data_IF_286780291045
#
_entry.id   IF_286780291045
#
_cell.length_a   1.000
_cell.length_b   1.000
_cell.length_c   1.000
_cell.angle_alpha   90.00
_cell.angle_beta   90.00
_cell.angle_gamma   90.00
#
_symmetry.space_group_name_H-M   'P 1'
#
loop_
_entity.id
_entity.type
_entity.pdbx_description
1 polymer ?
#
# COMPACT_ATOMS: atom_id res chain seq x y z
N UNK A 1 -20.30 9.07 -13.86
CA UNK A 1 -19.50 7.91 -13.45
C UNK A 1 -19.87 6.81 -14.33
N UNK A 2 -18.69 6.03 -14.52
CA UNK A 2 -19.17 4.63 -15.71
C UNK A 2 -18.28 3.80 -14.99
N UNK A 3 -19.03 2.47 -14.37
CA UNK A 3 -17.81 1.52 -13.68
C UNK A 3 -17.53 0.01 -15.40
N UNK A 4 -16.68 -0.34 -15.20
CA UNK A 4 -16.00 -1.74 -15.98
C UNK A 4 -15.34 -2.42 -15.28
N UNK A 5 -16.13 -3.90 -15.82
CA UNK A 5 -15.36 -5.28 -15.00
C UNK A 5 -14.03 -5.52 -16.02
N UNK A 6 -13.52 -5.19 -15.50
CA UNK A 6 -11.96 -6.37 -16.15
C UNK A 6 -11.78 -7.29 -15.58
N UNK A 7 -11.66 -8.81 -16.08
CA UNK A 7 -11.25 -10.41 -16.28
C UNK A 7 -9.96 -9.73 -16.12
N UNK A 8 -9.36 -11.55 -15.74
CA UNK A 8 -7.72 -11.78 -16.59
C UNK A 8 -8.11 -11.95 -17.28
N UNK A 9 -7.11 -12.22 -18.78
CA UNK A 9 -7.23 -11.94 -19.90
C UNK A 9 -7.15 -13.95 -19.74
N UNK A 10 -6.29 -14.30 -18.87
CA UNK A 10 -6.63 -16.04 -18.84
C UNK A 10 -6.57 -16.65 -17.75
N UNK A 11 -7.29 -17.78 -16.96
CA UNK A 11 -7.59 -18.24 -16.03
C UNK A 11 -6.43 -18.96 -15.53
N UNK A 12 -5.85 -18.10 -14.03
CA UNK A 12 -4.34 -18.77 -14.20
C UNK A 12 -4.68 -19.15 -12.34
N UNK A 13 -5.71 -18.63 -11.11
CA UNK A 13 -5.72 -18.87 -10.33
C UNK A 13 -6.30 -20.17 -10.47
N UNK A 14 -7.69 -21.29 -11.11
CA UNK A 14 -7.79 -22.40 -11.01
C UNK A 14 -8.13 -22.85 -9.69
N UNK A 15 -9.16 -21.83 -9.10
CA UNK A 15 -9.58 -22.32 -7.84
C UNK A 15 -8.51 -22.13 -6.55
N UNK A 16 -7.38 -21.73 -6.71
CA UNK A 16 -6.33 -21.94 -5.91
C UNK A 16 -6.76 -21.32 -4.51
N UNK A 17 -6.66 -22.14 -3.39
CA UNK A 17 -6.93 -21.12 -2.19
C UNK A 17 -5.98 -20.94 -1.01
N UNK A 18 -5.80 -19.65 -0.69
CA UNK A 18 -4.69 -19.04 0.36
C UNK A 18 -5.15 -18.99 1.54
N UNK A 19 -4.86 -20.45 2.43
CA UNK A 19 -5.56 -19.98 3.51
C UNK A 19 -4.29 -18.80 4.47
N UNK A 20 -5.32 -18.09 5.32
CA UNK A 20 -4.75 -17.00 5.91
C UNK A 20 -4.69 -17.15 7.34
N UNK A 21 -3.51 -17.45 8.14
CA UNK A 21 -3.33 -17.71 9.21
C UNK A 21 -2.28 -16.47 10.72
N UNK A 22 -3.01 -16.26 11.61
CA UNK A 22 -1.68 -15.24 12.51
C UNK A 22 -1.95 -14.21 11.96
N UNK A 23 -0.98 -12.94 12.04
CA UNK A 23 -0.79 -11.99 11.64
C UNK A 23 -1.30 -11.51 10.26
N UNK A 24 -1.95 -12.48 9.39
CA UNK A 24 -2.29 -12.22 8.44
C UNK A 24 -3.86 -11.91 7.90
N UNK A 25 -4.20 -12.38 9.12
CA UNK A 25 -6.01 -11.96 9.70
C UNK A 25 -6.21 -10.74 10.51
N UNK A 26 -4.22 -10.21 10.82
CA UNK A 26 -4.97 -8.47 12.03
C UNK A 26 -4.83 -7.44 11.22
N UNK A 27 -4.49 -7.35 10.40
CA UNK A 27 -4.52 -5.93 9.12
C UNK A 27 -4.79 -6.41 7.92
N UNK A 28 -6.24 -6.23 8.04
CA UNK A 28 -7.33 -6.21 6.98
C UNK A 28 -7.11 -4.86 6.74
N UNK A 29 -5.94 -3.76 5.94
CA UNK A 29 -5.79 -2.78 6.16
C UNK A 29 -5.69 -2.26 4.83
N UNK A 30 -6.73 -1.22 4.59
CA UNK A 30 -7.16 -0.86 3.32
C UNK A 30 -5.63 0.22 3.02
N UNK A 31 -5.24 -0.38 1.48
CA UNK A 31 -4.29 0.74 1.35
C UNK A 31 -4.98 1.50 0.01
N UNK A 32 -5.04 2.54 -0.04
CA UNK A 32 -5.23 3.50 -1.42
C UNK A 32 -3.92 4.41 -1.63
N UNK A 33 -3.66 4.05 -3.10
CA UNK A 33 -2.78 4.83 -3.45
C UNK A 33 -3.81 5.98 -5.13
N UNK A 34 -2.63 7.02 -5.21
CA UNK A 34 -2.95 8.36 -5.92
C UNK A 34 -2.04 8.29 -6.73
N UNK A 35 -1.90 7.92 -8.22
CA UNK A 35 -1.19 7.67 -9.45
C UNK A 35 -1.96 9.19 -10.28
N UNK A 36 -0.32 10.07 -11.01
CA UNK A 36 -0.72 11.03 -11.95
C UNK A 36 0.02 10.93 -12.84
N UNK A 37 -1.01 11.11 -14.20
CA UNK A 37 -0.40 10.98 -15.13
C UNK A 37 -0.46 12.01 -16.36
N UNK A 38 0.75 12.82 -16.87
CA UNK A 38 0.58 14.10 -17.85
C UNK A 38 0.12 13.76 -19.38
N UNK A 39 -0.28 12.20 -19.21
CA UNK A 39 -0.65 12.18 -20.94
C UNK A 39 -1.90 11.41 -21.01
N UNK A 40 -2.51 11.35 -22.31
CA UNK A 40 -3.96 10.96 -22.27
C UNK A 40 -3.29 9.18 -22.53
N UNK A 41 -4.22 8.67 -21.24
CA UNK A 41 -3.93 7.15 -21.71
C UNK A 41 -4.97 6.15 -22.45
N UNK A 42 -4.61 5.63 -23.18
CA UNK A 42 -5.61 4.89 -23.90
C UNK A 42 -6.41 3.76 -23.12
N UNK A 43 -7.90 3.97 -22.92
CA UNK A 43 -8.58 3.40 -21.73
C UNK A 43 -8.61 2.37 -22.61
N UNK A 44 -8.61 1.74 -23.86
CA UNK A 44 -8.60 0.17 -24.39
C UNK A 44 -7.70 -0.45 -24.05
N UNK A 45 -6.31 0.20 -23.90
CA UNK A 45 -4.91 -0.31 -23.99
C UNK A 45 -5.27 -0.66 -22.70
N UNK A 46 -5.05 0.23 -21.63
CA UNK A 46 -5.03 0.17 -20.37
C UNK A 46 -5.72 -1.09 -20.02
N UNK A 47 -6.86 -1.71 -20.26
CA UNK A 47 -7.99 -2.61 -19.86
C UNK A 47 -7.37 -3.97 -20.74
N UNK A 48 -7.00 -3.99 -22.11
CA UNK A 48 -6.29 -4.65 -22.12
C UNK A 48 -4.56 -4.98 -21.26
N UNK A 49 -4.29 -4.19 -21.06
CA UNK A 49 -3.13 -4.28 -20.03
C UNK A 49 -3.17 -4.85 -18.70
N UNK A 50 -4.09 -4.52 -18.29
CA UNK A 50 -4.79 -4.68 -17.18
C UNK A 50 -5.27 -6.36 -17.19
N UNK A 51 -6.14 -6.23 -18.23
CA UNK A 51 -6.36 -7.58 -17.98
C UNK A 51 -5.26 -8.78 -18.37
N UNK A 52 -4.46 -8.40 -19.01
CA UNK A 52 -3.05 -9.09 -18.50
C UNK A 52 -2.46 -9.44 -17.02
N UNK A 53 -2.16 -8.33 -16.48
CA UNK A 53 -1.82 -7.99 -15.15
C UNK A 53 -2.80 -8.92 -14.27
N UNK A 54 -3.58 -9.20 -14.26
CA UNK A 54 -4.78 -9.34 -13.60
C UNK A 54 -4.88 -11.36 -13.63
N UNK A 55 -4.02 -11.95 -15.19
CA UNK A 55 -3.56 -13.38 -15.31
C UNK A 55 -2.50 -13.41 -14.73
N UNK A 56 -1.22 -12.58 -14.48
CA UNK A 56 -0.01 -13.13 -13.61
C UNK A 56 -0.37 -12.91 -12.25
N UNK A 57 -1.00 -11.69 -11.61
CA UNK A 57 -1.64 -11.49 -10.58
C UNK A 57 -2.67 -12.18 -10.15
N UNK A 58 -3.22 -13.34 -10.13
CA UNK A 58 -4.37 -13.56 -9.71
C UNK A 58 -5.16 -13.34 -8.70
N UNK A 59 -4.16 -13.18 -7.72
CA UNK A 59 -4.62 -12.59 -6.39
C UNK A 59 -5.30 -11.40 -6.05
N UNK A 60 -4.90 -10.77 -7.59
CA UNK A 60 -5.95 -9.32 -7.14
C UNK A 60 -7.19 -9.05 -7.53
N UNK A 61 -7.62 -10.69 -8.13
CA UNK A 61 -9.10 -11.04 -8.82
C UNK A 61 -9.40 -11.82 -7.92
N UNK A 62 -8.76 -11.73 -6.97
CA UNK A 62 -9.53 -12.86 -5.68
C UNK A 62 -10.41 -12.32 -4.99
N UNK A 63 -10.96 -13.03 -4.24
CA UNK A 63 -12.29 -13.00 -2.97
C UNK A 63 -12.21 -13.73 -1.55
N UNK A 64 -12.02 -12.11 -0.77
CA UNK A 64 -11.58 -12.83 0.72
C UNK A 64 -13.15 -13.86 1.17
N UNK A 65 -13.07 -14.94 1.84
CA UNK A 65 -14.09 -16.13 2.22
C UNK A 65 -13.68 -16.28 3.37
N UNK A 66 -14.86 -16.09 4.20
CA UNK A 66 -14.88 -16.47 5.73
C UNK A 66 -15.60 -17.75 5.70
N UNK A 67 -14.94 -19.06 6.07
CA UNK A 67 -15.32 -20.18 5.69
C UNK A 67 -16.22 -20.85 6.99
N UNK A 68 -15.45 -20.26 8.25
CA UNK A 68 -15.90 -20.67 9.69
C UNK A 68 -16.20 -19.49 10.52
N UNK A 69 -15.58 -19.95 11.87
CA UNK A 69 -15.42 -18.39 13.10
C UNK A 69 -13.86 -18.51 13.04
N UNK A 70 -13.05 -19.30 12.47
CA UNK A 70 -11.90 -19.38 12.37
C UNK A 70 -10.63 -19.36 11.34
N UNK A 71 -11.47 -19.69 10.17
CA UNK A 71 -10.88 -20.56 8.98
C UNK A 71 -11.31 -18.65 7.66
N UNK A 72 -10.29 -18.26 7.47
CA UNK A 72 -10.46 -16.99 6.19
C UNK A 72 -9.66 -17.61 4.98
N UNK A 73 -9.85 -17.74 4.20
CA UNK A 73 -9.26 -17.58 2.78
C UNK A 73 -9.12 -16.55 1.75
N UNK A 74 -8.30 -16.57 1.20
CA UNK A 74 -8.23 -15.83 -0.03
C UNK A 74 -8.72 -17.08 -1.17
N UNK A 75 -9.96 -17.04 -2.02
CA UNK A 75 -9.96 -17.69 -2.97
C UNK A 75 -9.85 -16.86 -4.81
N UNK A 76 -9.08 -17.38 -5.08
CA UNK A 76 -8.12 -17.23 -6.51
C UNK A 76 -9.36 -17.45 -7.34
N UNK A 77 -10.69 -16.99 -7.49
CA UNK A 77 -11.94 -17.46 -8.23
C UNK A 77 -11.82 -16.76 -9.65
N UNK A 78 -11.16 -15.83 -10.10
CA UNK A 78 -10.91 -14.89 -11.05
C UNK A 78 -11.76 -14.06 -11.27
N UNK A 79 -12.43 -13.49 -10.52
CA UNK A 79 -13.51 -12.25 -10.73
C UNK A 79 -12.49 -11.19 -11.27
N UNK A 80 -13.86 -10.62 -11.99
CA UNK A 80 -13.69 -9.35 -12.58
C UNK A 80 -13.27 -8.43 -11.63
N UNK A 81 -12.48 -7.50 -11.75
CA UNK A 81 -11.71 -6.41 -10.48
C UNK A 81 -12.76 -5.16 -11.09
N UNK A 82 -13.24 -4.01 -10.64
CA UNK A 82 -14.38 -2.75 -10.93
C UNK A 82 -13.57 -1.91 -10.95
N UNK A 83 -13.31 -1.15 -12.52
CA UNK A 83 -12.67 -0.07 -13.10
C UNK A 83 -13.75 1.35 -13.01
N UNK A 84 -13.36 2.17 -12.48
CA UNK A 84 -14.25 3.11 -12.53
C UNK A 84 -14.02 4.39 -13.13
N UNK A 85 -14.04 4.95 -14.41
CA UNK A 85 -14.42 5.81 -15.36
C UNK A 85 -15.03 7.02 -14.97
N UNK A 86 -14.69 8.10 -14.57
CA UNK A 86 -14.64 9.72 -14.21
C UNK A 86 -14.78 10.52 -15.00
N UNK A 87 -15.01 12.06 -15.14
CA UNK A 87 -14.57 13.00 -15.48
C UNK A 87 -14.48 14.15 -14.84
N UNK A 88 -13.47 15.06 -14.18
CA UNK A 88 -13.66 15.90 -12.81
C UNK A 88 -13.51 17.06 -13.90
N UNK A 89 -14.54 17.98 -14.01
CA UNK A 89 -14.82 19.06 -14.36
C UNK A 89 -14.42 20.40 -13.85
N UNK A 90 -14.79 20.03 -12.28
CA UNK A 90 -14.61 21.14 -10.85
C UNK A 90 -12.85 21.55 -11.14
N UNK A 91 -11.95 20.48 -11.07
CA UNK A 91 -10.70 20.89 -10.82
C UNK A 91 -9.80 21.72 -12.36
N UNK A 92 -9.43 22.63 -12.10
CA UNK A 92 -9.08 23.11 -13.73
C UNK A 92 -7.36 22.02 -13.89
N UNK A 93 -6.78 21.60 -12.56
CA UNK A 93 -5.86 21.29 -13.10
C UNK A 93 -5.24 20.38 -11.13
N UNK A 94 -4.51 19.37 -11.31
CA UNK A 94 -3.76 18.69 -10.51
C UNK A 94 -3.24 19.42 -9.27
N UNK A 95 -3.54 20.11 -7.87
CA UNK A 95 -3.22 21.18 -7.52
C UNK A 95 -2.42 20.55 -6.45
N UNK A 96 -1.68 19.80 -6.70
CA UNK A 96 -0.53 19.11 -5.64
C UNK A 96 0.56 19.16 -6.84
N UNK A 97 2.02 20.10 -6.58
CA UNK A 97 3.40 19.99 -6.96
C UNK A 97 4.14 18.74 -6.84
N UNK A 98 3.77 17.64 -7.18
CA UNK A 98 4.32 16.33 -6.95
C UNK A 98 4.37 15.10 -5.45
N UNK A 99 4.20 14.40 -5.28
CA UNK A 99 4.15 12.86 -4.84
C UNK A 99 3.77 13.27 -3.32
N UNK A 100 2.18 13.67 -3.37
CA UNK A 100 1.61 13.83 -2.31
C UNK A 100 1.56 12.01 -1.24
N UNK A 101 1.93 11.76 -0.52
CA UNK A 101 1.30 10.63 0.04
C UNK A 101 0.41 11.94 1.27
N UNK A 102 -0.55 11.36 1.00
CA UNK A 102 -1.75 11.90 2.39
C UNK A 102 -2.53 10.27 3.27
N UNK A 103 -2.77 11.35 4.56
CA UNK A 103 -3.62 10.34 5.11
C UNK A 103 -4.72 10.53 4.80
N UNK A 104 -5.39 9.11 4.52
CA UNK A 104 -6.87 9.33 4.23
C UNK A 104 -7.94 9.99 4.58
N UNK A 105 -7.87 10.62 5.97
CA UNK A 105 -8.36 11.25 6.92
C UNK A 105 -9.41 12.67 5.89
N UNK A 106 -8.10 13.27 5.40
CA UNK A 106 -8.28 14.23 4.44
C UNK A 106 -9.24 13.98 2.95
N UNK A 107 -10.33 14.47 3.52
CA UNK A 107 -11.56 14.20 1.86
C UNK A 107 -10.86 14.35 0.60
N UNK A 108 -9.90 14.52 0.74
CA UNK A 108 -9.81 15.58 -0.85
C UNK A 108 -8.94 14.17 -1.48
N UNK A 109 -8.78 13.37 -1.83
CA UNK A 109 -8.13 12.14 -2.32
C UNK A 109 -8.83 11.04 -2.80
N UNK A 110 -10.16 10.84 -1.77
CA UNK A 110 -11.21 10.24 -1.68
C UNK A 110 -11.99 10.27 -3.27
N UNK A 111 -12.27 11.30 -3.52
CA UNK A 111 -12.67 11.57 -5.29
C UNK A 111 -11.99 11.26 -5.87
N UNK A 112 -10.71 10.84 -5.69
CA UNK A 112 -10.39 9.80 -6.83
C UNK A 112 -10.22 8.33 -6.29
N UNK A 113 -10.23 8.03 -5.44
CA UNK A 113 -10.59 6.90 -4.72
C UNK A 113 -11.77 5.90 -5.30
N UNK A 114 -11.85 4.96 -5.45
CA UNK A 114 -13.07 3.68 -5.18
C UNK A 114 -12.73 2.57 -4.53
N UNK A 115 -13.02 3.30 -2.91
CA UNK A 115 -12.88 2.35 -1.92
C UNK A 115 -12.89 0.97 -2.22
N UNK A 116 -12.82 0.33 -1.72
CA UNK A 116 -12.71 -1.51 -1.21
C UNK A 116 -12.96 -1.37 0.38
N UNK A 117 -14.23 -1.91 0.19
CA UNK A 117 -15.07 -1.66 1.59
C UNK A 117 -14.68 -2.18 2.48
N UNK A 118 -13.74 -2.49 3.27
CA UNK A 118 -13.03 -3.78 4.42
C UNK A 118 -14.31 -4.41 5.09
N UNK A 119 -15.61 -3.29 5.51
CA UNK A 119 -16.17 -3.75 6.34
C UNK A 119 -17.31 -5.03 5.64
N UNK A 120 -17.08 -4.75 4.48
CA UNK A 120 -18.16 -6.30 3.90
C UNK A 120 -17.64 -7.57 3.04
N UNK A 121 -15.96 -7.29 3.52
CA UNK A 121 -14.69 -8.53 3.65
C UNK A 121 -15.35 -9.62 4.25
N UNK A 122 -15.67 -8.94 5.72
CA UNK A 122 -16.22 -10.04 6.58
C UNK A 122 -17.69 -10.06 6.84
N UNK A 123 -18.35 -9.50 5.74
CA UNK A 123 -20.03 -9.57 5.72
C UNK A 123 -20.01 -10.65 4.36
N UNK A 124 -20.32 -12.33 5.17
CA UNK A 124 -20.61 -13.17 4.26
C UNK A 124 -21.71 -13.43 3.03
N UNK A 125 -22.10 -11.67 2.96
CA UNK A 125 -23.10 -11.90 2.23
C UNK A 125 -22.87 -11.04 0.61
N UNK A 126 -21.59 -10.78 0.99
CA UNK A 126 -20.84 -9.74 -0.40
C UNK A 126 -19.11 -9.83 -0.71
N UNK A 127 -19.64 -10.37 -2.16
CA UNK A 127 -18.48 -11.14 -2.72
C UNK A 127 -17.33 -9.18 -3.02
N UNK A 128 -17.25 -8.77 -1.84
CA UNK A 128 -16.18 -7.14 -2.19
C UNK A 128 -15.08 -7.86 -2.86
N UNK A 129 -14.41 -7.05 -4.47
CA UNK A 129 -12.98 -7.23 -4.29
C UNK A 129 -12.18 -6.87 -3.97
N UNK A 130 -11.28 -7.82 -3.42
CA UNK A 130 -9.76 -6.82 -3.02
C UNK A 130 -9.20 -5.98 -3.48
N UNK A 131 -8.99 -5.92 -5.10
CA UNK A 131 -8.66 -4.38 -5.51
C UNK A 131 -9.75 -3.80 -6.32
N UNK A 132 -9.74 -2.60 -6.11
CA UNK A 132 -10.57 -0.98 -7.55
C UNK A 132 -9.71 -0.84 -7.57
N UNK A 133 -10.06 0.28 -9.15
CA UNK A 133 -8.86 1.20 -9.87
C UNK A 133 -10.57 2.10 -10.15
N UNK A 134 -9.76 3.53 -10.16
CA UNK A 134 -10.40 4.29 -10.67
C UNK A 134 -9.88 5.49 -11.48
N UNK A 135 -10.37 5.24 -12.26
CA UNK A 135 -9.27 6.65 -13.47
C UNK A 135 -10.58 7.69 -13.39
N UNK A 136 -9.83 9.03 -13.30
CA UNK A 136 -10.64 10.34 -13.37
C UNK A 136 -9.81 11.28 -14.08
N UNK A 137 -10.03 11.44 -15.42
CA UNK A 137 -9.75 12.76 -16.60
C UNK A 137 -10.27 14.11 -15.62
N UNK A 138 -9.26 14.96 -15.53
CA UNK A 138 -9.57 16.43 -15.19
C UNK A 138 -9.51 16.72 -16.86
N UNK A 139 -10.68 17.43 -17.02
CA UNK A 139 -11.38 18.00 -17.75
C UNK A 139 -10.29 19.37 -18.74
N UNK A 140 -10.04 19.79 -17.89
CA UNK A 140 -9.13 21.46 -18.31
C UNK A 140 -7.53 21.10 -18.90
N UNK A 141 -7.50 20.21 -17.71
CA UNK A 141 -6.17 20.06 -17.87
C UNK A 141 -5.27 18.78 -18.90
N UNK A 142 -6.37 18.24 -18.76
CA UNK A 142 -6.23 16.74 -20.02
C UNK A 142 -5.24 15.55 -18.77
N UNK A 143 -4.90 16.03 -17.67
CA UNK A 143 -4.66 15.16 -16.85
C UNK A 143 -5.19 14.07 -16.33
N UNK A 144 -4.73 12.87 -16.75
CA UNK A 144 -5.50 11.16 -15.76
C UNK A 144 -4.88 10.94 -13.93
N UNK A 145 -5.72 10.89 -13.33
CA UNK A 145 -5.49 10.42 -11.77
C UNK A 145 -5.85 8.99 -11.81
N UNK A 146 -4.74 7.95 -11.60
CA UNK A 146 -5.82 6.93 -11.11
C UNK A 146 -5.47 6.80 -9.45
N UNK A 147 -6.61 6.50 -8.82
CA UNK A 147 -6.61 6.35 -7.88
C UNK A 147 -7.05 4.45 -7.91
N UNK A 148 -6.10 3.42 -6.82
CA UNK A 148 -5.98 2.13 -6.60
C UNK A 148 -6.54 2.58 -5.51
N UNK A 149 -7.06 1.35 -5.02
CA UNK A 149 -7.60 1.07 -3.62
C UNK A 149 -7.34 -0.79 -3.61
N UNK A 150 -6.75 -1.21 -1.66
CA UNK A 150 -6.34 -2.33 -2.61
C UNK A 150 -6.66 -3.03 -0.97
N UNK A 151 -6.71 -3.90 -0.97
CA UNK A 151 -6.96 -4.64 0.71
C UNK A 151 -5.22 -5.36 1.00
N UNK A 152 -4.16 -4.46 1.85
CA UNK A 152 -3.23 -5.63 2.14
C UNK A 152 -3.23 -6.12 2.67
N UNK A 153 -2.88 -7.46 3.14
CA UNK A 153 -3.00 -8.91 3.78
C UNK A 153 -1.45 -8.70 3.92
N UNK A 154 -0.90 -8.73 5.17
CA UNK A 154 0.32 -8.98 5.24
C UNK A 154 0.99 -9.73 4.19
N UNK A 155 0.68 -11.05 3.92
CA UNK A 155 1.62 -11.91 2.73
C UNK A 155 1.69 -10.74 1.26
N UNK A 156 1.08 -9.89 1.13
CA UNK A 156 1.09 -8.83 0.35
C UNK A 156 2.21 -7.85 0.10
N UNK A 157 2.59 -7.13 1.30
CA UNK A 157 3.31 -6.04 1.86
C UNK A 157 5.06 -6.83 0.99
N UNK A 158 5.07 -6.52 -0.25
CA UNK A 158 6.21 -6.43 -0.75
C UNK A 158 6.99 -4.76 -0.93
N UNK A 159 7.79 -4.51 -0.77
CA UNK A 159 8.07 -2.99 -0.98
C UNK A 159 8.99 -2.91 -2.36
N UNK A 160 9.07 -4.42 -2.84
CA UNK A 160 10.04 -4.21 -4.24
C UNK A 160 8.82 -5.10 -5.42
N UNK A 161 7.71 -4.71 -4.82
CA UNK A 161 6.17 -5.11 -5.82
C UNK A 161 5.47 -3.96 -5.64
N UNK A 162 5.81 -2.72 -5.69
CA UNK A 162 4.95 -1.63 -5.89
C UNK A 162 4.13 -2.00 -7.29
N UNK A 163 3.47 -2.68 -7.70
CA UNK A 163 2.95 -3.10 -9.40
C UNK A 163 2.88 -1.81 -9.91
N UNK A 164 4.33 -1.55 -10.70
CA UNK A 164 4.35 -0.77 -11.36
C UNK A 164 3.63 -1.04 -12.80
N UNK A 165 1.97 -0.16 -12.62
CA UNK A 165 1.58 -0.45 -14.10
C UNK A 165 2.75 -0.33 -15.41
N UNK A 166 3.84 0.78 -15.24
CA UNK A 166 5.24 0.54 -16.18
C UNK A 166 5.36 -0.83 -16.88
N UNK A 167 5.68 -1.69 -16.19
CA UNK A 167 6.54 -3.16 -16.53
C UNK A 167 5.11 -3.84 -16.73
N UNK A 168 4.41 -3.02 -17.42
CA UNK A 168 2.85 -4.42 -17.69
C UNK A 168 3.15 -4.06 -19.38
N UNK A 169 4.24 -2.68 -19.56
CA UNK A 169 4.40 -2.63 -21.02
C UNK A 169 5.72 -3.48 -21.53
N UNK A 170 6.39 -4.28 -20.42
CA UNK A 170 7.26 -5.14 -21.33
C UNK A 170 7.41 -6.52 -20.60
N UNK A 171 8.01 -7.82 -21.34
CA UNK A 171 8.18 -8.83 -21.10
C UNK A 171 8.10 -8.78 -18.89
N UNK A 172 7.09 -9.56 -18.64
CA UNK A 172 7.22 -9.21 -16.95
C UNK A 172 8.63 -10.11 -16.96
N UNK A 173 9.69 -9.68 -15.90
CA UNK A 173 10.38 -10.63 -15.20
C UNK A 173 9.83 -11.67 -13.81
N UNK A 174 10.27 -12.77 -14.54
CA UNK A 174 10.01 -13.85 -13.94
C UNK A 174 9.98 -14.24 -12.51
N UNK A 175 11.49 -13.08 -12.07
CA UNK A 175 11.88 -13.25 -10.91
C UNK A 175 10.90 -12.11 -9.74
N UNK A 176 9.86 -11.49 -10.41
CA UNK A 176 8.79 -10.52 -9.91
C UNK A 176 7.60 -11.44 -9.24
N UNK A 177 7.61 -12.65 -9.95
CA UNK A 177 6.43 -13.73 -9.33
C UNK A 177 6.61 -13.75 -8.03
N UNK A 178 4.78 -13.60 -7.24
CA UNK A 178 5.01 -13.16 -5.37
C UNK A 178 5.19 -14.99 -5.63
N UNK A 179 6.30 -15.26 -4.45
CA UNK A 179 6.76 -16.55 -4.11
C UNK A 179 6.09 -16.45 -2.43
N UNK A 180 5.25 -17.04 -2.40
CA UNK A 180 4.03 -17.22 -0.82
C UNK A 180 5.33 -18.34 0.08
N UNK A 181 6.02 -17.36 1.10
CA UNK A 181 6.59 -17.99 2.30
C UNK A 181 5.39 -18.20 3.23
N UNK A 182 5.23 -19.42 4.11
CA UNK A 182 4.33 -19.84 5.05
C UNK A 182 5.79 -18.74 6.46
N UNK A 183 4.90 -18.38 7.19
CA UNK A 183 4.78 -17.87 8.62
C UNK A 183 4.35 -18.53 9.45
N UNK A 184 4.89 -18.97 10.16
CA UNK A 184 4.45 -19.49 11.94
C UNK A 184 4.67 -18.44 12.97
N UNK A 185 4.04 -18.61 14.14
CA UNK A 185 4.91 -17.74 15.29
C UNK A 185 4.80 -16.01 15.39
N UNK A 186 3.81 -15.74 15.03
CA UNK A 186 3.36 -13.93 15.76
C UNK A 186 2.86 -14.06 16.48
N UNK A 187 3.45 -12.85 17.61
CA UNK A 187 2.54 -12.52 18.81
C UNK A 187 1.33 -11.38 18.43
N UNK A 188 0.56 -11.35 19.26
CA UNK A 188 -0.41 -10.31 18.94
C UNK A 188 -0.25 -8.93 18.93
N UNK A 189 -0.96 -7.79 18.02
CA UNK A 189 -0.31 -6.70 17.83
C UNK A 189 -1.13 -5.49 18.30
N UNK A 190 -2.33 -5.82 18.57
CA UNK A 190 -3.93 -5.53 18.49
C UNK A 190 -3.79 -4.10 19.50
N UNK A 191 -2.75 -4.55 20.38
CA UNK A 191 -3.07 -2.95 21.43
C UNK A 191 -1.94 -1.70 20.80
N UNK A 192 -1.30 -2.18 20.00
CA UNK A 192 0.17 -1.53 19.52
C UNK A 192 -0.87 -0.69 18.20
N UNK A 193 -1.31 -1.23 17.41
CA UNK A 193 -2.29 -1.21 16.62
C UNK A 193 -3.20 -0.38 16.59
N UNK A 194 -4.27 -0.40 17.51
CA UNK A 194 -4.98 0.36 18.07
C UNK A 194 -4.68 1.80 18.81
N UNK A 195 -3.70 1.47 19.49
CA UNK A 195 -3.27 2.60 20.45
C UNK A 195 -2.56 3.60 18.70
N UNK A 196 -1.86 3.26 17.81
CA UNK A 196 -1.37 3.81 16.71
C UNK A 196 -2.52 4.61 16.00
N UNK A 197 -3.47 3.91 15.71
CA UNK A 197 -4.77 4.39 15.08
C UNK A 197 -5.61 5.75 16.29
N UNK A 198 -5.90 5.63 17.23
CA UNK A 198 -6.52 6.41 18.00
C UNK A 198 -5.63 7.52 18.43
N UNK A 199 -4.72 7.73 18.03
CA UNK A 199 -3.70 8.60 18.45
C UNK A 199 -2.83 9.61 16.82
N UNK A 200 -3.85 8.74 16.07
CA UNK A 200 -3.67 9.48 14.60
C UNK A 200 -4.97 10.79 14.67
N UNK A 201 -5.69 10.43 14.78
CA UNK A 201 -7.04 11.52 14.94
C UNK A 201 -6.59 12.97 15.01
N UNK A 202 -6.10 13.02 15.76
CA UNK A 202 -5.73 14.89 16.35
C UNK A 202 -4.43 15.68 15.51
N UNK A 203 -3.61 14.46 14.65
CA UNK A 203 -2.52 15.13 14.31
C UNK A 203 -2.56 15.51 12.68
N UNK A 204 -2.03 16.97 12.68
CA UNK A 204 -1.80 17.57 10.84
C UNK A 204 -0.09 16.32 10.55
N UNK A 205 -0.60 15.93 9.50
CA UNK A 205 0.43 15.37 8.32
C UNK A 205 1.80 16.60 7.78
N UNK A 206 2.76 16.00 7.72
CA UNK A 206 3.95 16.97 7.63
C UNK A 206 4.86 15.78 6.65
N UNK A 207 4.83 16.43 4.82
CA UNK A 207 5.47 15.99 4.22
C UNK A 207 6.74 16.33 4.19
N UNK A 208 7.69 15.93 4.33
CA UNK A 208 9.13 16.19 4.55
C UNK A 208 9.96 15.60 3.37
N UNK A 209 10.79 16.74 2.41
CA UNK A 209 11.27 15.97 1.69
C UNK A 209 13.12 16.26 1.71
N UNK A 210 13.94 15.39 1.81
CA UNK A 210 15.08 15.48 1.39
C UNK A 210 15.48 14.97 -0.46
N UNK A 211 16.17 15.77 -0.45
CA UNK A 211 17.43 15.56 -1.95
C UNK A 211 18.87 14.92 -1.50
N UNK A 212 18.77 14.12 -2.76
CA UNK A 212 20.11 13.52 -2.44
C UNK A 212 21.40 13.87 -1.72
N UNK A 213 21.67 15.21 -2.13
CA UNK A 213 22.67 15.62 -1.11
C UNK A 213 22.74 15.89 0.10
N UNK A 214 21.43 16.18 0.85
CA UNK A 214 20.95 16.49 1.92
C UNK A 214 20.95 14.97 2.47
N UNK A 215 20.25 13.70 1.96
CA UNK A 215 20.34 12.37 2.49
C UNK A 215 22.00 12.03 2.83
N UNK A 216 22.72 12.26 1.67
CA UNK A 216 24.14 11.90 1.91
C UNK A 216 24.95 13.11 2.57
N UNK A 217 24.82 13.78 3.04
CA UNK A 217 25.26 14.57 4.03
C UNK A 217 25.02 13.85 5.72
N UNK A 218 23.76 14.08 5.55
CA UNK A 218 23.07 13.17 7.08
C UNK A 218 24.04 11.87 6.86
N UNK A 219 23.99 11.10 6.00
CA UNK A 219 24.90 9.86 6.38
C UNK A 219 26.18 9.78 6.60
N UNK A 220 27.22 10.52 5.95
CA UNK A 220 27.70 11.33 6.31
C UNK A 220 28.47 12.01 7.85
N UNK A 221 27.63 12.23 8.14
CA UNK A 221 27.60 13.00 9.83
C UNK A 221 26.91 12.02 10.53
N UNK A 222 26.15 10.75 10.51
CA UNK A 222 25.88 9.90 11.62
C UNK A 222 27.02 8.74 11.36
N UNK A 223 28.32 8.99 10.89
CA UNK A 223 29.09 7.92 10.81
C UNK A 223 29.59 7.32 9.44
N UNK A 224 29.84 7.72 8.31
CA UNK A 224 30.25 7.50 7.15
C UNK A 224 29.27 6.24 6.22
N UNK A 225 30.21 5.60 5.90
CA UNK A 225 29.51 3.71 4.82
C UNK A 225 29.19 2.83 5.82
N UNK A 226 28.89 3.09 7.21
CA UNK A 226 28.32 1.80 7.36
C UNK A 226 27.13 1.87 8.19
N UNK A 227 26.65 3.17 7.90
CA UNK A 227 25.31 3.57 8.43
C UNK A 227 24.24 3.19 7.26
N UNK A 228 23.18 2.99 7.17
CA UNK A 228 22.04 2.90 6.01
C UNK A 228 21.37 3.88 6.30
N UNK A 229 20.71 4.54 4.97
CA UNK A 229 20.55 6.03 4.71
C UNK A 229 19.19 6.24 6.07
N UNK A 230 18.14 5.04 5.67
CA UNK A 230 17.27 4.52 6.48
C UNK A 230 17.30 5.12 8.59
N UNK A 231 18.49 4.61 8.30
CA UNK A 231 18.75 4.58 10.39
C UNK A 231 19.40 6.19 10.34
N UNK A 232 20.36 6.41 9.31
CA UNK A 232 20.53 8.33 9.34
C UNK A 232 19.34 9.08 9.34
N UNK A 233 18.47 9.11 8.81
CA UNK A 233 16.98 9.54 8.64
C UNK A 233 16.44 9.12 9.46
N UNK A 234 16.06 8.05 10.41
CA UNK A 234 15.45 7.69 11.32
C UNK A 234 16.13 8.93 12.84
N UNK A 235 17.24 8.52 12.90
CA UNK A 235 18.03 9.36 14.04
C UNK A 235 17.31 10.86 13.55
N UNK A 236 17.60 11.34 12.45
CA UNK A 236 17.79 12.78 12.15
C UNK A 236 16.13 13.19 12.48
N UNK A 237 15.05 12.69 12.52
CA UNK A 237 13.87 12.82 12.22
C UNK A 237 13.63 13.16 14.27
N UNK A 238 14.08 11.91 14.66
CA UNK A 238 13.71 11.95 16.62
C UNK A 238 14.37 12.80 16.99
N UNK A 239 16.00 13.36 16.41
CA UNK A 239 16.37 14.15 17.47
C UNK A 239 16.08 15.35 16.43
N UNK A 240 15.47 16.35 15.59
CA UNK A 240 15.02 16.76 15.37
C UNK A 240 13.55 17.41 16.00
N UNK A 241 12.53 16.33 16.26
CA UNK A 241 11.35 16.58 16.82
C UNK A 241 11.33 16.71 18.76
N UNK A 242 12.85 16.09 19.22
CA UNK A 242 13.06 16.13 20.40
C UNK A 242 13.55 17.80 20.71
N UNK A 243 14.30 17.70 19.51
CA UNK A 243 15.07 19.39 20.16
C UNK A 243 14.21 20.25 20.46
N UNK A 244 13.27 20.06 19.16
CA UNK A 244 11.30 20.96 19.29
C UNK A 244 10.86 21.19 20.14
N UNK A 245 10.93 19.45 20.98
CA UNK A 245 9.78 19.64 22.10
C UNK A 245 10.97 19.96 23.41
N UNK A 246 12.02 19.99 23.32
CA UNK A 246 12.95 20.85 24.29
C UNK A 246 12.89 22.10 24.08
N UNK A 247 12.78 23.04 23.02
CA UNK A 247 12.64 23.87 23.35
C UNK A 247 11.17 24.85 23.62
N UNK A 248 10.34 24.04 23.17
CA UNK A 248 8.88 24.41 23.82
C UNK A 248 8.32 24.22 24.77
N UNK A 249 9.33 23.40 25.81
CA UNK A 249 9.02 23.24 27.23
C UNK A 249 7.93 21.40 27.17
N UNK A 250 7.91 21.26 25.98
CA UNK A 250 6.89 20.22 25.34
C UNK A 250 7.49 18.68 26.41
N UNK A 251 6.71 17.95 27.21
CA UNK A 251 7.53 17.03 27.82
C UNK A 251 7.25 15.85 26.54
N UNK A 252 6.50 15.84 25.38
CA UNK A 252 6.56 14.90 24.92
C UNK A 252 7.00 14.26 23.48
N UNK A 253 8.92 13.92 24.41
CA UNK A 253 10.26 13.35 23.52
C UNK A 253 9.39 12.06 23.40
N UNK A 254 10.06 11.53 22.14
CA UNK A 254 10.23 10.82 21.57
C UNK A 254 11.27 9.91 22.46
N UNK A 255 10.54 8.74 22.96
CA UNK A 255 11.79 7.72 23.74
C UNK A 255 11.91 6.36 22.97
N UNK A 256 10.66 6.13 22.17
CA UNK A 256 10.74 4.93 21.28
C UNK A 256 10.65 5.12 19.87
N UNK A 257 10.99 4.30 19.40
CA UNK A 257 10.54 4.09 17.35
C UNK A 257 10.05 2.55 17.60
N UNK A 258 8.77 2.56 16.91
CA UNK A 258 8.81 0.93 16.09
C UNK A 258 8.84 1.26 14.53
N UNK A 259 10.04 0.43 14.55
CA UNK A 259 10.26 0.18 12.61
C UNK A 259 9.74 -1.14 11.93
N UNK A 260 8.61 -0.80 10.94
CA UNK A 260 8.01 -2.12 10.20
C UNK A 260 9.48 -2.40 9.27
N UNK A 261 9.87 -3.77 9.38
CA UNK A 261 10.59 -4.14 8.47
C UNK A 261 10.13 -5.43 7.56
N UNK A 262 10.40 -5.09 6.26
CA UNK A 262 10.26 -6.67 5.17
C UNK A 262 10.92 -8.16 5.78
N UNK A 263 10.24 -8.91 6.63
CA UNK A 263 11.40 -9.74 7.05
C UNK A 263 11.37 -10.81 6.16
N UNK A 264 10.97 -10.62 4.73
CA UNK A 264 11.64 -11.73 3.31
C UNK A 264 12.72 -11.53 2.84
N UNK A 265 13.05 -10.45 2.89
CA UNK A 265 14.81 -9.62 2.59
C UNK A 265 15.90 -9.80 3.94
N UNK A 266 15.43 -10.13 5.12
CA UNK A 266 16.03 -10.78 6.21
C UNK A 266 16.69 -12.30 6.05
N UNK A 267 17.95 -12.20 5.19
CA UNK A 267 18.78 -13.82 5.02
C UNK A 267 18.89 -14.17 6.88
N UNK A 268 18.21 -15.13 7.32
CA UNK A 268 18.07 -16.15 8.22
C UNK A 268 19.32 -15.33 9.23
N UNK A 269 19.18 -13.93 9.98
CA UNK A 269 19.78 -13.48 11.05
C UNK A 269 19.96 -14.55 12.03
N UNK A 270 21.26 -15.08 12.07
CA UNK A 270 21.20 -15.68 13.58
C UNK A 270 20.72 -15.56 14.30
N UNK A 271 19.71 -16.73 14.91
CA UNK A 271 18.10 -16.72 15.92
C UNK A 271 18.62 -16.34 17.12
N UNK A 272 19.63 -16.14 17.22
CA UNK A 272 20.90 -16.00 18.76
C UNK A 272 20.95 -14.44 19.72
N UNK A 273 20.46 -13.75 17.99
CA UNK A 273 20.72 -12.43 19.02
C UNK A 273 19.51 -11.31 19.07
N UNK A 274 18.29 -11.73 18.73
CA UNK A 274 17.18 -10.73 18.81
C UNK A 274 16.01 -11.49 19.65
N UNK A 275 16.00 -10.73 20.82
CA UNK A 275 14.77 -10.97 21.63
C UNK A 275 14.15 -9.66 21.36
N UNK A 276 12.74 -10.35 20.46
CA UNK A 276 11.89 -9.84 19.85
C UNK A 276 10.83 -8.90 21.38
N UNK A 277 11.01 -7.97 22.02
CA UNK A 277 10.46 -6.99 22.66
C UNK A 277 9.11 -6.72 22.04
#
# INVERSE_FOLDING_TARGET
>A
MTTRLVSPSSPTGNNRSIELAGIDLWTIARVDKVFLYPVELNVDRFKESLGHTLSIWSIMAAHFLVLDDDHYVIEMSEYPIPVSFVKNTVLIRWPFNLNVVTHLIESSLSEFIDEVRTEKLVDRTMMEPLFRLKLTRIVTSDELVLGASGVSINKWNQPNHSIYLSDVYGEADQSLLPMLKYLSDCRLTEEVLKQLMDGQKICDQVNVHFSDEQLRKLRLLAGFNDIIIQDALTAYIILTLNIHCYLNEDSRYILRTTTFVNIRGVSAFDRSSWSCC
#
